data_IF_451776310515
#
_entry.id   IF_451776310515
#
_cell.length_a   1.000
_cell.length_b   1.000
_cell.length_c   1.000
_cell.angle_alpha   90.00
_cell.angle_beta   90.00
_cell.angle_gamma   90.00
#
_symmetry.space_group_name_H-M   'P 1'
#
loop_
_entity.id
_entity.type
_entity.pdbx_description
1 polymer ?
#
# COMPACT_ATOMS: atom_id res chain seq x y z
N UNK A 1 -18.03 -3.26 -4.35
CA UNK A 1 -17.84 -3.90 -5.61
C UNK A 1 -18.29 -5.00 -5.73
N UNK A 2 -19.25 -6.01 -6.68
CA UNK A 2 -19.94 -7.73 -7.13
C UNK A 2 -18.73 -7.97 -7.87
N UNK A 3 -19.23 -9.65 -8.05
CA UNK A 3 -19.06 -10.63 -9.17
C UNK A 3 -19.92 -10.14 -10.43
N UNK A 4 -21.09 -9.70 -10.23
CA UNK A 4 -21.73 -9.25 -10.97
C UNK A 4 -21.12 -7.95 -12.22
N UNK A 5 -20.75 -7.57 -10.95
CA UNK A 5 -19.73 -5.57 -11.34
C UNK A 5 -18.38 -6.08 -12.04
N UNK A 6 -18.02 -6.89 -12.31
CA UNK A 6 -17.03 -7.57 -12.66
C UNK A 6 -16.72 -8.68 -14.19
N UNK A 7 -18.02 -9.10 -14.13
CA UNK A 7 -18.43 -9.54 -15.45
C UNK A 7 -19.36 -8.22 -16.13
N UNK A 8 -19.63 -7.94 -16.00
CA UNK A 8 -20.52 -6.74 -16.62
C UNK A 8 -18.94 -5.83 -17.39
N UNK A 9 -18.02 -5.76 -16.53
CA UNK A 9 -16.87 -5.12 -17.33
C UNK A 9 -15.93 -5.79 -18.30
N UNK A 10 -16.25 -7.51 -18.76
CA UNK A 10 -15.55 -8.27 -19.31
C UNK A 10 -14.91 -9.17 -18.79
N UNK A 11 -15.01 -9.45 -17.82
CA UNK A 11 -13.85 -9.99 -16.79
C UNK A 11 -14.90 -11.37 -16.31
N UNK A 12 -14.42 -12.52 -16.50
CA UNK A 12 -14.64 -14.16 -15.74
C UNK A 12 -14.09 -13.86 -14.20
N UNK A 13 -13.00 -13.38 -13.95
CA UNK A 13 -12.56 -13.29 -12.71
C UNK A 13 -11.75 -12.23 -12.44
N UNK A 14 -11.41 -11.55 -11.55
CA UNK A 14 -10.94 -10.21 -10.71
C UNK A 14 -9.54 -10.27 -11.02
N UNK A 15 -9.33 -9.30 -12.31
CA UNK A 15 -7.79 -9.30 -12.90
C UNK A 15 -6.86 -8.80 -11.79
N UNK A 16 -5.85 -9.66 -12.35
CA UNK A 16 -4.90 -9.94 -11.25
C UNK A 16 -3.66 -8.61 -10.88
N UNK A 17 -4.00 -7.27 -12.11
CA UNK A 17 -3.52 -6.12 -12.15
C UNK A 17 -4.67 -5.03 -12.49
N UNK A 18 -4.27 -3.62 -12.24
CA UNK A 18 -4.91 -2.62 -12.91
C UNK A 18 -5.70 -2.20 -11.59
N UNK A 19 -6.77 -1.05 -11.63
CA UNK A 19 -7.57 -0.69 -10.78
C UNK A 19 -8.76 -2.03 -10.08
N UNK A 20 -9.17 -2.47 -10.56
CA UNK A 20 -10.19 -3.50 -10.28
C UNK A 20 -10.15 -4.08 -8.82
N UNK A 21 -8.98 -4.60 -8.92
CA UNK A 21 -8.54 -5.35 -7.86
C UNK A 21 -8.54 -4.69 -6.67
N UNK A 22 -8.38 -3.34 -6.74
CA UNK A 22 -7.87 -2.48 -5.79
C UNK A 22 -8.79 -2.48 -4.64
N UNK A 23 -8.91 -2.55 -3.37
CA UNK A 23 -9.34 -2.78 -2.19
C UNK A 23 -9.26 -1.22 -1.15
N UNK A 24 -9.94 -1.26 -0.19
CA UNK A 24 -10.01 0.27 0.22
C UNK A 24 -8.34 -0.03 1.37
N UNK A 25 -7.36 0.91 0.93
CA UNK A 25 -5.66 0.62 1.53
C UNK A 25 -5.84 0.98 2.93
N UNK A 26 -6.09 -0.06 3.75
CA UNK A 26 -6.17 -0.14 5.29
C UNK A 26 -5.17 0.56 6.32
N UNK A 27 -3.78 0.25 5.25
CA UNK A 27 -2.24 0.22 6.15
C UNK A 27 -2.43 1.71 6.94
N UNK A 28 -2.27 2.91 6.29
CA UNK A 28 -2.53 3.79 7.41
C UNK A 28 -3.30 3.96 8.47
N UNK A 29 -4.75 3.47 8.43
CA UNK A 29 -5.28 3.39 9.66
C UNK A 29 -5.31 2.73 10.39
N UNK A 30 -4.33 1.12 10.22
CA UNK A 30 -3.86 0.13 11.31
C UNK A 30 -2.15 1.08 11.52
N UNK A 31 -1.64 2.21 11.14
CA UNK A 31 -0.52 2.21 11.69
C UNK A 31 -1.07 3.35 12.77
N UNK A 32 -2.02 4.11 13.04
CA UNK A 32 -2.68 5.38 13.56
C UNK A 32 -3.05 4.39 14.61
N UNK A 33 -4.06 3.08 14.57
CA UNK A 33 -4.54 2.47 15.43
C UNK A 33 -3.65 1.49 16.44
N UNK A 34 -2.17 1.27 15.84
CA UNK A 34 -1.54 0.62 16.39
C UNK A 34 -0.57 1.55 17.57
N UNK A 35 -0.31 2.93 16.55
CA UNK A 35 0.12 3.91 17.76
C UNK A 35 -0.80 4.74 18.59
N UNK A 36 -2.09 4.56 18.13
CA UNK A 36 -3.08 4.89 19.96
C UNK A 36 -3.20 3.87 20.75
N UNK A 37 -2.63 2.43 20.65
CA UNK A 37 -2.81 1.94 21.69
C UNK A 37 -0.99 1.56 22.39
N UNK A 38 -0.47 1.48 21.32
CA UNK A 38 0.92 1.33 22.22
C UNK A 38 2.46 2.30 21.58
N UNK A 39 1.96 3.58 20.88
CA UNK A 39 2.66 4.47 20.28
C UNK A 39 3.41 5.47 21.35
N UNK A 40 4.64 5.39 21.22
CA UNK A 40 5.36 6.41 23.02
C UNK A 40 5.50 7.80 22.18
N UNK A 41 6.39 7.85 21.19
CA UNK A 41 6.71 8.73 20.10
C UNK A 41 5.21 9.34 19.56
N UNK A 42 5.81 10.67 19.65
CA UNK A 42 4.64 11.52 18.62
C UNK A 42 4.32 11.23 16.99
N UNK A 43 2.91 10.63 16.75
CA UNK A 43 3.23 9.94 15.63
C UNK A 43 3.93 10.36 14.16
N UNK A 44 3.68 12.26 14.47
CA UNK A 44 4.59 12.64 13.12
C UNK A 44 6.09 12.77 13.21
N UNK A 45 5.98 12.44 14.43
CA UNK A 45 7.95 11.81 14.40
C UNK A 45 8.53 10.21 13.77
N UNK A 46 7.51 9.30 13.76
CA UNK A 46 7.52 8.32 13.04
C UNK A 46 7.82 8.17 11.44
N UNK A 47 7.74 9.74 10.47
CA UNK A 47 7.41 9.71 9.62
C UNK A 47 9.03 10.65 9.43
N UNK A 48 9.52 11.10 10.28
CA UNK A 48 10.81 11.59 9.61
C UNK A 48 11.99 11.11 8.40
N UNK A 49 12.48 9.80 8.78
CA UNK A 49 13.13 9.10 7.90
C UNK A 49 12.29 8.93 6.97
N UNK A 50 11.45 8.27 6.83
CA UNK A 50 10.41 8.03 5.36
C UNK A 50 9.93 9.65 4.17
N UNK A 51 10.47 10.61 4.96
CA UNK A 51 10.34 11.91 4.22
C UNK A 51 11.34 12.31 4.09
N UNK A 52 12.52 12.04 5.03
CA UNK A 52 13.23 12.08 4.49
C UNK A 52 14.52 11.42 3.15
N UNK A 53 14.27 10.18 3.37
CA UNK A 53 14.37 9.07 2.62
C UNK A 53 13.97 9.42 0.78
N UNK A 54 12.49 9.76 0.90
CA UNK A 54 11.58 10.35 -0.31
C UNK A 54 11.90 11.23 -0.81
N UNK A 55 12.48 12.24 0.06
CA UNK A 55 13.07 13.59 -0.62
C UNK A 55 13.79 13.78 -1.10
N UNK A 56 15.29 13.21 -0.12
CA UNK A 56 16.17 13.56 -0.10
C UNK A 56 17.07 12.11 -1.18
N UNK A 57 16.21 10.97 -0.96
CA UNK A 57 16.71 10.02 -1.84
C UNK A 57 17.27 8.97 -1.19
N UNK A 58 17.53 7.60 -0.99
CA UNK A 58 17.96 6.60 -1.05
C UNK A 58 18.88 5.35 -1.83
N UNK A 59 20.04 5.02 -1.50
CA UNK A 59 20.59 4.19 -2.45
C UNK A 59 19.68 2.75 -2.95
N UNK A 60 19.63 2.35 -4.09
CA UNK A 60 19.11 1.56 -4.14
C UNK A 60 19.94 0.22 -4.03
N UNK A 61 19.31 -1.15 -3.75
CA UNK A 61 19.77 -2.13 -3.35
C UNK A 61 19.58 -2.88 -4.31
N UNK A 62 20.82 -4.43 -5.14
CA UNK A 62 20.67 -4.86 -6.03
C UNK A 62 19.30 -5.96 -6.22
N UNK A 63 18.16 -5.77 -4.80
CA UNK A 63 17.40 -6.92 -4.89
C UNK A 63 15.93 -5.71 -5.18
N UNK A 64 16.04 -4.62 -5.14
CA UNK A 64 15.45 -3.58 -5.38
C UNK A 64 15.58 -2.93 -6.65
N UNK A 65 16.75 -2.95 -7.52
CA UNK A 65 16.92 -2.50 -8.69
C UNK A 65 16.51 -3.88 -9.70
N UNK A 66 16.57 -5.14 -9.21
CA UNK A 66 16.39 -6.42 -9.69
C UNK A 66 14.56 -6.47 -10.20
N UNK A 67 14.13 -6.20 -8.98
CA UNK A 67 12.20 -6.26 -9.02
C UNK A 67 11.93 -5.51 -9.91
N UNK A 68 12.34 -3.75 -9.52
CA UNK A 68 11.99 -2.90 -10.20
C UNK A 68 12.07 -2.94 -11.87
N UNK A 69 13.29 -3.77 -12.33
CA UNK A 69 13.72 -3.67 -13.64
C UNK A 69 12.52 -4.62 -13.95
N UNK A 70 11.86 -6.01 -13.10
CA UNK A 70 11.41 -6.97 -13.66
C UNK A 70 9.84 -6.64 -13.58
N UNK A 71 9.60 -5.44 -12.24
CA UNK A 71 8.41 -4.73 -12.67
C UNK A 71 7.85 -3.70 -13.90
N UNK A 72 8.81 -3.33 -14.78
CA UNK A 72 8.94 -2.53 -15.57
C UNK A 72 8.12 -3.18 -16.88
N UNK A 73 8.61 -4.20 -17.08
CA UNK A 73 8.38 -4.72 -18.43
C UNK A 73 6.33 -5.21 -17.91
N UNK A 74 5.95 -5.33 -16.72
CA UNK A 74 4.17 -5.28 -16.63
C UNK A 74 3.72 -3.81 -16.58
N UNK A 75 4.36 -3.00 -16.33
CA UNK A 75 3.36 -1.78 -15.16
C UNK A 75 3.90 -0.48 -16.34
N UNK A 76 5.17 -0.74 -17.17
CA UNK A 76 5.14 0.81 -17.73
C UNK A 76 4.31 1.26 -18.33
N UNK A 77 3.41 0.67 -19.03
CA UNK A 77 2.14 0.88 -19.34
C UNK A 77 1.37 1.62 -18.71
N UNK A 78 1.18 1.02 -18.08
CA UNK A 78 0.59 1.85 -16.64
C UNK A 78 0.58 3.28 -16.52
N UNK A 79 -0.51 4.53 -16.36
CA UNK A 79 0.15 5.64 -16.25
C UNK A 79 0.57 5.83 -15.11
N UNK A 80 1.40 7.06 -15.03
CA UNK A 80 2.41 7.41 -13.83
C UNK A 80 2.99 6.26 -13.53
N UNK A 81 3.23 5.23 -14.08
CA UNK A 81 4.59 4.22 -13.55
C UNK A 81 5.72 4.69 -13.76
N UNK A 82 5.88 5.03 -15.16
CA UNK A 82 7.29 5.61 -15.88
C UNK A 82 7.54 6.72 -15.00
N UNK A 83 6.59 7.79 -14.73
CA UNK A 83 7.07 9.22 -14.12
C UNK A 83 7.80 9.24 -13.20
N UNK A 84 7.29 7.80 -12.33
CA UNK A 84 7.94 7.87 -11.05
C UNK A 84 8.78 6.63 -10.68
N UNK A 85 8.76 5.55 -11.24
CA UNK A 85 10.13 4.68 -11.22
C UNK A 85 10.65 4.67 -12.43
N UNK A 86 10.71 5.28 -13.35
CA UNK A 86 11.80 5.07 -14.21
C UNK A 86 11.96 7.15 -14.50
N UNK A 87 12.78 7.63 -13.88
CA UNK A 87 12.36 8.87 -13.95
C UNK A 87 13.77 9.71 -14.84
N UNK A 88 14.68 8.67 -15.39
CA UNK A 88 15.36 8.93 -16.38
C UNK A 88 15.25 8.02 -17.67
N UNK A 89 14.12 7.15 -18.07
CA UNK A 89 13.26 6.64 -18.64
C UNK A 89 13.90 5.17 -18.84
N UNK A 90 14.50 5.00 -17.82
CA UNK A 90 14.80 3.52 -17.10
C UNK A 90 14.19 3.41 -15.47
N UNK A 91 14.65 2.19 -15.49
CA UNK A 91 14.28 1.78 -13.47
C UNK A 91 15.90 1.66 -12.78
N UNK A 92 16.14 2.72 -12.03
CA UNK A 92 17.17 2.74 -11.29
C UNK A 92 17.57 1.73 -10.84
N UNK A 93 19.08 1.93 -11.15
CA UNK A 93 20.07 0.62 -10.72
C UNK A 93 21.02 0.68 -9.30
N UNK A 94 21.61 -0.64 -9.07
CA UNK A 94 22.26 -0.92 -7.57
C UNK A 94 23.26 0.56 -7.88
N UNK A 95 22.94 0.89 -6.36
CA UNK A 95 23.48 2.02 -6.07
C UNK A 95 23.35 3.24 -6.75
N UNK A 96 22.01 3.71 -7.41
CA UNK A 96 21.49 4.90 -7.64
C UNK A 96 20.66 5.82 -6.76
N UNK A 97 20.87 6.60 -6.65
CA UNK A 97 20.16 7.21 -5.74
C UNK A 97 18.41 7.33 -6.09
N UNK A 98 17.62 6.71 -5.28
CA UNK A 98 16.29 6.87 -5.69
C UNK A 98 15.16 7.77 -5.30
N UNK A 99 14.67 8.61 -5.75
CA UNK A 99 13.73 9.95 -4.50
C UNK A 99 12.28 9.66 -5.16
N UNK A 100 11.17 9.90 -4.42
CA UNK A 100 10.19 9.94 -4.93
C UNK A 100 9.31 11.58 -3.68
N UNK A 101 9.52 12.71 -4.51
CA UNK A 101 9.08 13.61 -3.22
C UNK A 101 7.35 13.89 -3.41
N UNK A 102 6.88 13.16 -4.28
CA UNK A 102 5.31 13.23 -4.41
C UNK A 102 4.87 12.05 -3.31
N UNK A 103 5.74 10.69 -3.55
CA UNK A 103 5.37 9.95 -1.24
C UNK A 103 5.77 10.99 -0.42
N UNK A 104 6.57 11.45 -0.33
CA UNK A 104 7.22 12.70 0.62
C UNK A 104 6.27 13.75 1.15
N UNK A 105 5.68 14.00 0.17
CA UNK A 105 4.66 14.72 0.63
C UNK A 105 3.39 14.35 0.87
N UNK A 106 2.78 12.86 0.24
CA UNK A 106 1.62 12.20 0.88
C UNK A 106 2.12 11.33 2.86
N UNK A 107 3.14 11.47 2.78
CA UNK A 107 3.88 10.85 4.20
C UNK A 107 3.42 11.93 4.80
N UNK A 108 4.04 13.41 4.92
CA UNK A 108 3.60 14.55 5.50
C UNK A 108 2.18 14.93 5.76
N UNK A 109 1.58 14.89 4.98
CA UNK A 109 -0.09 15.03 4.56
C UNK A 109 -0.12 13.74 6.15
N UNK A 110 0.12 12.81 5.93
CA UNK A 110 -0.39 11.46 6.66
C UNK A 110 0.28 11.82 8.72
N UNK A 111 1.24 12.34 8.40
CA UNK A 111 1.66 12.77 9.49
C UNK A 111 1.03 13.51 10.21
N UNK A 112 1.41 14.37 9.45
CA UNK A 112 0.49 15.82 10.30
C UNK A 112 -1.12 15.69 11.11
N UNK A 113 -1.88 14.91 10.07
CA UNK A 113 -3.19 14.76 10.29
C UNK A 113 -3.54 13.27 11.10
N UNK A 114 -2.50 12.77 11.40
CA UNK A 114 -2.61 10.95 11.91
C UNK A 114 -3.39 10.32 10.95
N UNK A 115 -3.03 10.19 9.85
CA UNK A 115 -3.71 9.66 8.83
C UNK A 115 -5.18 10.24 8.04
N UNK A 116 -5.83 10.98 8.93
CA UNK A 116 -6.97 11.34 8.51
C UNK A 116 -7.21 12.13 6.77
N UNK A 117 -6.03 12.87 6.50
CA UNK A 117 -6.16 13.38 5.08
C UNK A 117 -5.64 12.39 4.18
N UNK A 118 -5.77 10.97 4.33
CA UNK A 118 -5.69 9.79 3.58
C UNK A 118 -7.24 9.45 2.67
N UNK A 119 -7.93 9.76 3.95
CA UNK A 119 -9.15 8.47 4.24
C UNK A 119 -10.08 9.62 3.98
N UNK A 120 -10.25 11.11 3.93
CA UNK A 120 -11.48 11.98 3.88
C UNK A 120 -10.58 13.71 3.23
N UNK A 121 -9.20 13.70 2.71
CA UNK A 121 -9.19 14.69 2.30
C UNK A 121 -8.66 14.91 0.56
N UNK A 122 -7.32 15.61 0.13
CA UNK A 122 -6.85 15.56 -1.43
C UNK A 122 -6.50 14.10 -1.45
N UNK A 123 -6.03 13.46 -0.51
CA UNK A 123 -5.42 11.87 -0.95
C UNK A 123 -6.32 11.22 -1.55
N UNK A 124 -7.78 11.51 -0.87
CA UNK A 124 -8.35 10.53 -0.82
C UNK A 124 -9.45 10.89 -2.42
N UNK A 125 -9.84 11.91 -2.23
CA UNK A 125 -9.98 12.44 -4.26
C UNK A 125 -9.15 12.43 -4.62
N UNK A 126 -8.10 12.36 -4.81
CA UNK A 126 -7.10 11.81 -5.97
C UNK A 126 -7.22 10.23 -6.10
N UNK A 127 -7.27 8.83 -4.97
CA UNK A 127 -7.24 7.86 -4.94
C UNK A 127 -8.40 7.46 -5.82
N UNK A 128 -9.73 8.29 -5.64
CA UNK A 128 -10.94 7.76 -5.92
C UNK A 128 -11.03 7.93 -7.09
N UNK A 129 -10.72 9.12 -7.67
CA UNK A 129 -10.68 9.81 -9.07
C UNK A 129 -9.66 8.54 -10.21
N UNK A 130 -8.55 8.39 -9.94
CA UNK A 130 -7.51 7.56 -10.61
C UNK A 130 -8.55 5.84 -10.46
N UNK A 131 -9.03 5.34 -9.70
CA UNK A 131 -9.87 4.55 -9.57
C UNK A 131 -11.09 4.36 -10.74
N UNK A 132 -11.85 5.39 -10.01
CA UNK A 132 -12.77 5.51 -11.36
C UNK A 132 -12.75 5.20 -12.74
N UNK A 133 -11.73 6.64 -12.88
CA UNK A 133 -10.91 6.61 -14.33
C UNK A 133 -10.69 5.36 -15.07
N UNK A 134 -10.38 3.88 -14.05
CA UNK A 134 -9.69 2.91 -14.17
C UNK A 134 -10.92 1.91 -14.56
N UNK A 135 -11.74 1.87 -14.04
CA UNK A 135 -12.99 0.95 -13.65
C UNK A 135 -13.75 0.48 -12.58
N UNK A 136 -12.78 1.18 -11.25
CA UNK A 136 -13.32 0.49 -9.99
C UNK A 136 -14.17 1.16 -9.44
N UNK A 137 -15.40 0.80 -8.66
CA UNK A 137 -16.61 1.62 -8.06
C UNK A 137 -16.33 2.16 -7.21
N UNK A 138 -14.83 2.01 -6.18
CA UNK A 138 -15.03 2.23 -5.33
C UNK A 138 -15.81 3.83 -4.79
N UNK A 139 -15.98 4.29 -3.84
CA UNK A 139 -16.42 6.02 -3.83
C UNK A 139 -15.46 6.35 -2.51
N UNK A 140 -15.60 7.72 -2.58
CA UNK A 140 -15.04 8.44 -1.13
C UNK A 140 -16.35 7.73 0.54
N UNK A 141 -17.14 7.45 0.30
CA UNK A 141 -18.37 6.92 1.56
C UNK A 141 -16.65 5.62 1.76
N UNK A 142 -16.56 5.10 0.70
CA UNK A 142 -15.75 3.71 1.18
C UNK A 142 -14.76 3.76 1.98
N UNK A 143 -13.92 4.77 1.26
CA UNK A 143 -12.52 5.05 2.10
C UNK A 143 -12.82 6.11 3.66
N UNK A 144 -13.61 6.77 3.71
CA UNK A 144 -14.23 7.15 5.18
C UNK A 144 -14.63 6.24 6.20
N UNK A 145 -15.70 5.50 5.55
CA UNK A 145 -16.15 4.34 6.49
C UNK A 145 -15.64 3.59 6.82
N UNK A 146 -14.30 3.46 6.71
CA UNK A 146 -13.13 2.41 6.35
C UNK A 146 -12.64 2.46 8.33
N UNK A 147 -12.93 1.57 8.87
CA UNK A 147 -11.79 1.35 10.23
C UNK A 147 -11.11 -0.21 10.01
N UNK A 148 -10.37 -0.01 11.19
CA UNK A 148 -9.41 -0.87 10.99
C UNK A 148 -10.35 -2.14 12.40
N UNK A 149 -9.80 -3.47 12.62
CA UNK A 149 -10.61 -3.98 13.49
C UNK A 149 -9.39 -5.02 14.22
N UNK A 150 -10.01 -4.52 15.51
CA UNK A 150 -8.55 -5.81 16.23
C UNK A 150 -9.14 -6.96 16.44
N UNK A 151 -8.47 -7.72 16.14
CA UNK A 151 -8.44 -9.21 16.14
C UNK A 151 -7.92 -10.25 16.93
N UNK A 152 -8.48 -11.29 17.78
CA UNK A 152 -7.61 -12.32 18.44
C UNK A 152 -7.04 -12.73 17.80
N UNK A 153 -5.38 -12.96 17.81
CA UNK A 153 -4.46 -13.87 16.87
C UNK A 153 -4.78 -15.45 17.60
N UNK A 154 -4.67 -16.36 16.07
CA UNK A 154 -4.70 -17.49 16.32
C UNK A 154 -3.35 -18.11 16.58
N UNK A 155 -3.08 -19.38 17.51
CA UNK A 155 -1.70 -19.84 17.11
C UNK A 155 -1.71 -21.17 16.99
N UNK A 156 -0.18 -21.75 16.61
CA UNK A 156 -0.56 -23.24 17.04
C UNK A 156 0.69 -23.83 17.34
N UNK A 157 1.15 -25.17 18.08
CA UNK A 157 2.10 -24.97 18.55
C UNK A 157 3.36 -25.76 17.51
N UNK A 158 4.54 -25.51 17.32
CA UNK A 158 5.50 -26.51 16.62
C UNK A 158 6.58 -26.61 17.21
N UNK A 159 7.18 -27.75 17.65
CA UNK A 159 8.05 -28.12 18.01
C UNK A 159 8.36 -27.71 20.08
N UNK A 160 7.62 -27.09 20.70
CA UNK A 160 7.63 -26.23 21.73
C UNK A 160 7.20 -25.02 21.59
N UNK A 161 7.61 -24.11 20.69
CA UNK A 161 7.23 -22.82 19.90
C UNK A 161 5.29 -22.69 19.98
N UNK A 162 5.22 -21.66 20.11
CA UNK A 162 3.44 -21.22 20.09
C UNK A 162 4.20 -19.78 19.01
N UNK A 163 3.53 -20.81 17.69
CA UNK A 163 3.52 -19.55 16.33
C UNK A 163 2.16 -18.96 16.39
N UNK A 164 2.00 -17.53 16.16
CA UNK A 164 0.95 -16.95 16.24
C UNK A 164 0.83 -16.12 15.00
N UNK A 165 -0.54 -16.03 14.32
CA UNK A 165 -0.73 -15.61 13.11
C UNK A 165 -1.97 -14.15 13.16
N UNK A 166 -2.21 -13.84 12.60
CA UNK A 166 -3.58 -12.89 12.65
C UNK A 166 -4.53 -14.34 11.57
N UNK A 167 -5.89 -14.12 12.04
CA UNK A 167 -6.74 -15.02 11.47
C UNK A 167 -7.08 -15.00 10.01
N UNK A 168 -7.92 -15.57 9.38
CA UNK A 168 -7.96 -15.96 7.95
C UNK A 168 -7.45 -14.93 7.16
N UNK A 169 -7.33 -13.85 6.82
CA UNK A 169 -6.79 -12.71 5.72
C UNK A 169 -5.37 -12.92 5.21
N UNK A 170 -4.67 -13.81 6.79
CA UNK A 170 -3.61 -13.98 6.07
C UNK A 170 -3.13 -15.24 5.97
N UNK A 171 -2.59 -15.57 4.76
CA UNK A 171 -2.70 -17.45 4.78
C UNK A 171 -0.78 -17.79 5.63
N UNK A 172 -0.62 -17.07 6.57
CA UNK A 172 0.82 -17.50 7.40
C UNK A 172 0.58 -19.10 8.02
N UNK A 173 -0.49 -19.07 8.69
CA UNK A 173 -0.52 -20.52 8.82
C UNK A 173 -0.55 -21.74 8.38
N UNK A 174 -1.15 -21.76 6.90
CA UNK A 174 -1.30 -22.43 6.30
C UNK A 174 -0.10 -22.86 5.31
N UNK A 175 0.96 -22.28 5.58
CA UNK A 175 2.49 -22.58 5.56
C UNK A 175 2.99 -23.11 6.50
N UNK A 176 2.60 -23.37 7.62
CA UNK A 176 2.77 -24.80 8.70
C UNK A 176 2.87 -25.72 8.43
N UNK A 177 1.68 -26.25 7.36
CA UNK A 177 0.68 -27.32 7.29
C UNK A 177 1.26 -27.90 6.06
N UNK A 178 2.27 -27.06 5.39
CA UNK A 178 3.17 -27.65 4.18
C UNK A 178 4.56 -28.03 4.25
#
# INVERSE_FOLDING_TARGET
MSIDYVKQQGFEKIPAYGALPVTVPGAVAGWSALHDKFGKLPFENLFNNAIDYANNGFPVTELIAYYLERSSSVFKDYENFSSVWMPSGATPKKGEIFKNPLLAKTYQAIAKTKGQSFYEGSTAAEIIKILNENGNPMSLSDLRNFSPEWVEPVSTNYRGYDVWELPPNGQGLSLIHI
#
